data_IF_732088685104
#
_entry.id   IF_732088685104
#
_cell.length_a   1.000
_cell.length_b   1.000
_cell.length_c   1.000
_cell.angle_alpha   90.00
_cell.angle_beta   90.00
_cell.angle_gamma   90.00
#
_symmetry.space_group_name_H-M   'P 1'
#
loop_
_entity.id
_entity.type
_entity.pdbx_description
1 polymer ?
#
# COMPACT_ATOMS: atom_id res chain seq x y z
N UNK A 1 -5.78 16.78 31.29
CA UNK A 1 -4.29 16.40 31.52
C UNK A 1 -4.85 14.87 31.70
N UNK A 2 -5.21 14.46 33.07
CA UNK A 2 -5.68 13.20 33.19
C UNK A 2 -6.83 12.40 32.16
N UNK A 3 -7.64 13.01 31.74
CA UNK A 3 -8.55 12.34 30.68
C UNK A 3 -7.86 12.28 29.69
N UNK A 4 -6.73 13.50 28.86
CA UNK A 4 -6.24 13.19 28.25
C UNK A 4 -5.32 11.55 28.01
N UNK A 5 -4.44 11.79 29.34
CA UNK A 5 -3.85 10.61 29.61
C UNK A 5 -4.76 8.83 29.33
N UNK A 6 -6.08 9.16 29.95
CA UNK A 6 -6.70 8.19 29.84
C UNK A 6 -7.18 7.67 28.48
N UNK A 7 -7.15 8.36 27.76
CA UNK A 7 -7.72 8.33 26.41
C UNK A 7 -6.85 8.03 25.47
N UNK A 8 -5.19 8.55 25.75
CA UNK A 8 -3.96 7.69 24.86
C UNK A 8 -4.10 6.38 25.08
N UNK A 9 -3.67 6.32 26.29
CA UNK A 9 -2.78 4.90 27.21
C UNK A 9 -3.96 4.12 27.28
N UNK A 10 -5.24 4.30 27.36
CA UNK A 10 -6.32 3.40 28.02
C UNK A 10 -7.16 3.16 26.79
N UNK A 11 -7.84 4.10 26.31
CA UNK A 11 -8.99 4.32 24.90
C UNK A 11 -7.97 3.66 23.97
N UNK A 12 -6.88 4.25 23.39
CA UNK A 12 -6.52 4.56 22.07
C UNK A 12 -5.31 2.88 21.61
N UNK A 13 -4.56 2.42 22.99
CA UNK A 13 -3.90 1.70 23.07
C UNK A 13 -3.97 -0.06 23.76
N UNK A 14 -5.33 0.42 24.21
CA UNK A 14 -6.04 -0.99 24.75
C UNK A 14 -6.93 -1.06 24.65
N UNK A 15 -8.01 -0.60 23.85
CA UNK A 15 -9.71 -0.86 23.57
C UNK A 15 -9.26 -0.73 22.00
N UNK A 16 -8.69 -0.04 21.12
CA UNK A 16 -8.66 0.44 19.58
C UNK A 16 -7.51 -0.18 18.72
N UNK A 17 -7.65 -1.10 18.35
CA UNK A 17 -6.15 -1.32 17.40
C UNK A 17 -6.63 -0.61 16.23
N UNK A 18 -5.65 0.91 16.11
CA UNK A 18 -6.24 1.54 15.16
C UNK A 18 -5.17 1.01 13.54
N UNK A 19 -4.34 0.35 13.94
CA UNK A 19 -3.71 -0.34 12.58
C UNK A 19 -4.21 -1.70 12.20
N UNK A 20 -4.71 -2.44 12.74
CA UNK A 20 -4.93 -3.28 12.38
C UNK A 20 -6.70 -3.08 11.53
N UNK A 21 -7.18 -1.87 12.20
CA UNK A 21 -8.52 -1.51 11.90
C UNK A 21 -7.92 -0.39 10.16
N UNK A 22 -7.17 0.05 10.15
CA UNK A 22 -6.64 0.34 9.07
C UNK A 22 -6.37 -0.68 7.78
N UNK A 23 -5.24 -1.49 8.21
CA UNK A 23 -5.31 -2.94 7.05
C UNK A 23 -6.47 -3.56 6.26
N UNK A 24 -7.45 -3.72 7.76
CA UNK A 24 -8.89 -4.31 7.23
C UNK A 24 -9.65 -3.31 6.23
N UNK A 25 -9.66 -2.07 6.74
CA UNK A 25 -10.23 -1.30 5.82
C UNK A 25 -9.60 -1.00 4.37
N UNK A 26 -7.92 -0.82 4.33
CA UNK A 26 -7.38 -1.01 3.19
C UNK A 26 -8.00 -2.51 2.45
N UNK A 27 -8.17 -3.28 2.82
CA UNK A 27 -8.90 -4.70 2.12
C UNK A 27 -10.20 -4.97 1.70
N UNK A 28 -10.92 -4.45 2.62
CA UNK A 28 -12.32 -4.23 2.43
C UNK A 28 -12.63 -3.34 1.17
N UNK A 29 -12.03 -2.44 1.05
CA UNK A 29 -11.69 -1.23 0.09
C UNK A 29 -11.35 -1.81 -0.82
N UNK A 30 -10.25 -2.88 -1.25
CA UNK A 30 -10.03 -3.25 -2.34
C UNK A 30 -7.98 -2.30 -2.64
N UNK A 31 -7.74 -1.72 -1.46
CA UNK A 31 -6.88 -0.28 -1.82
C UNK A 31 -5.42 -0.97 -1.22
N UNK A 32 -4.43 -0.71 -2.22
CA UNK A 32 -3.27 -0.89 -1.39
C UNK A 32 -2.35 0.15 -1.19
N UNK A 33 -1.83 0.36 0.09
CA UNK A 33 -0.72 1.86 0.45
C UNK A 33 0.59 1.09 0.19
N UNK A 34 1.04 2.34 -0.64
CA UNK A 34 2.78 2.28 -0.93
C UNK A 34 3.77 3.37 -0.45
N UNK A 35 4.13 3.62 0.58
CA UNK A 35 5.10 4.73 1.27
C UNK A 35 5.83 4.65 1.26
N UNK A 36 7.03 5.78 0.55
CA UNK A 36 8.04 5.88 0.68
C UNK A 36 8.77 7.09 1.36
N UNK A 37 9.12 6.65 2.76
CA UNK A 37 9.76 7.32 3.72
C UNK A 37 11.40 7.62 3.21
N UNK A 38 12.26 7.25 2.28
CA UNK A 38 13.48 7.35 1.35
C UNK A 38 13.01 7.08 0.08
N UNK A 39 13.89 7.33 -0.73
CA UNK A 39 13.93 6.34 -2.52
C UNK A 39 13.57 5.61 -2.58
N UNK A 40 14.26 4.43 -1.88
CA UNK A 40 15.00 2.70 -2.33
C UNK A 40 14.14 2.29 -0.89
N UNK A 41 13.11 3.14 0.04
CA UNK A 41 12.65 2.32 1.24
C UNK A 41 11.32 3.08 1.55
N UNK A 42 10.71 2.33 2.72
CA UNK A 42 9.24 2.57 2.92
C UNK A 42 8.84 1.63 3.69
N UNK A 43 7.25 1.25 2.95
CA UNK A 43 6.17 0.47 3.56
C UNK A 43 4.75 0.54 3.09
N UNK A 44 4.73 -0.91 3.13
CA UNK A 44 3.72 -1.07 2.01
C UNK A 44 2.58 -1.84 3.19
N UNK A 45 1.24 -1.32 2.57
CA UNK A 45 0.38 -2.38 3.03
C UNK A 45 -0.67 -2.88 1.80
N UNK A 46 -0.53 -4.15 1.63
CA UNK A 46 -1.24 -5.30 1.03
C UNK A 46 -2.48 -5.20 1.00
N UNK A 47 -3.44 -4.37 0.43
CA UNK A 47 -4.69 -4.19 0.12
C UNK A 47 -5.67 -5.04 -0.31
N UNK A 48 -5.09 -6.17 -1.38
CA UNK A 48 -6.11 -6.48 -2.67
C UNK A 48 -7.19 -7.14 -1.64
N UNK A 49 -8.17 -6.89 -2.74
CA UNK A 49 -9.64 -7.60 -1.48
C UNK A 49 -9.47 -9.14 -2.20
N UNK A 50 -10.02 -10.27 -1.60
CA UNK A 50 -10.03 -11.15 -1.57
C UNK A 50 -11.91 -11.33 -2.33
N UNK A 51 -12.49 -10.60 -2.18
CA UNK A 51 -14.03 -10.53 -3.05
C UNK A 51 -13.90 -9.69 -4.12
N UNK A 52 -14.52 -9.87 -5.02
CA UNK A 52 -14.43 -9.13 -6.48
C UNK A 52 -14.91 -7.93 -6.50
N UNK A 53 -15.61 -7.11 -5.87
CA UNK A 53 -15.70 -6.03 -5.45
C UNK A 53 -15.81 -5.34 -4.21
N UNK A 54 -15.41 -3.89 -3.63
CA UNK A 54 -15.55 -3.42 -2.41
C UNK A 54 -16.96 -2.71 -2.31
N UNK A 55 -17.41 -2.15 -3.61
CA UNK A 55 -18.51 -1.28 -3.29
C UNK A 55 -19.72 -2.39 -3.90
N UNK A 56 -20.05 -3.22 -2.73
CA UNK A 56 -21.42 -4.48 -2.65
C UNK A 56 -22.52 -3.74 -1.74
N UNK A 57 -23.77 -4.09 -1.64
CA UNK A 57 -24.82 -3.92 -1.27
C UNK A 57 -24.42 -4.78 0.05
N UNK A 58 -25.07 -3.80 1.23
CA UNK A 58 -24.82 -4.63 2.74
C UNK A 58 -24.85 -5.83 3.20
N UNK A 59 -26.05 -7.24 2.51
CA UNK A 59 -26.04 -8.06 2.60
C UNK A 59 -25.04 -8.81 1.66
N UNK A 60 -24.71 -8.58 1.10
CA UNK A 60 -23.31 -9.17 0.22
C UNK A 60 -22.21 -9.07 1.05
N UNK A 61 -21.88 -7.92 1.42
CA UNK A 61 -21.20 -7.65 2.57
C UNK A 61 -20.94 -8.98 3.70
N UNK A 62 -21.85 -9.04 4.62
CA UNK A 62 -22.02 -9.81 5.23
C UNK A 62 -21.91 -11.16 4.89
N UNK A 63 -22.18 -11.69 4.05
CA UNK A 63 -21.81 -12.99 3.03
C UNK A 63 -21.16 -13.01 2.83
N UNK A 64 -19.65 -11.70 2.34
CA UNK A 64 -18.12 -12.52 2.50
C UNK A 64 -17.51 -12.31 3.81
N UNK A 65 -17.86 -11.44 4.64
CA UNK A 65 -17.66 -11.71 6.27
C UNK A 65 -17.82 -12.69 6.68
N UNK A 66 -18.69 -13.28 6.23
CA UNK A 66 -19.14 -14.62 6.97
C UNK A 66 -18.13 -15.66 6.15
N UNK A 67 -18.12 -16.00 4.65
CA UNK A 67 -17.13 -16.81 4.01
C UNK A 67 -16.07 -16.80 4.49
N UNK A 68 -15.13 -15.29 4.78
CA UNK A 68 -13.73 -15.03 5.38
C UNK A 68 -13.80 -15.83 6.73
N UNK A 69 -14.63 -15.53 7.70
CA UNK A 69 -14.99 -16.57 9.59
C UNK A 69 -14.56 -17.29 8.96
N UNK A 70 -15.51 -18.52 7.77
CA UNK A 70 -15.46 -20.34 7.72
C UNK A 70 -14.23 -20.38 6.87
N UNK A 71 -13.22 -19.81 6.52
CA UNK A 71 -12.52 -19.66 6.08
C UNK A 71 -12.75 -20.44 4.20
N UNK A 72 -14.00 -20.14 3.80
CA UNK A 72 -14.24 -20.50 2.24
C UNK A 72 -14.07 -19.64 1.14
N UNK A 73 -12.79 -18.63 1.28
CA UNK A 73 -11.80 -17.87 0.63
C UNK A 73 -10.85 -17.93 0.54
N UNK A 74 -9.79 -16.97 -0.52
CA UNK A 74 -8.48 -17.24 -0.07
C UNK A 74 -8.18 -16.35 1.02
N UNK A 75 -6.68 -16.45 0.80
CA UNK A 75 -5.83 -15.68 2.52
C UNK A 75 -6.08 -14.28 1.63
N UNK A 76 -6.11 -12.97 3.00
CA UNK A 76 -5.74 -11.55 2.25
C UNK A 76 -4.18 -10.93 1.95
N UNK A 77 -3.59 -12.49 2.29
CA UNK A 77 -1.85 -11.46 2.42
C UNK A 77 -1.19 -11.51 1.10
N UNK A 78 0.02 -11.19 0.64
CA UNK A 78 0.44 -10.77 -0.43
C UNK A 78 0.98 -12.32 -1.22
N UNK A 79 1.57 -13.18 -0.04
CA UNK A 79 2.28 -14.38 -0.73
C UNK A 79 0.86 -15.47 -0.82
N UNK A 80 1.27 -16.51 -1.63
CA UNK A 80 -0.12 -17.29 -1.53
C UNK A 80 -0.28 -18.39 -0.11
N UNK A 81 -0.91 -18.21 0.59
CA UNK A 81 -1.22 -18.89 1.79
C UNK A 81 -1.01 -17.99 3.10
N UNK A 82 -0.33 -16.77 2.92
CA UNK A 82 -0.08 -16.12 3.98
C UNK A 82 -1.38 -15.10 4.45
N UNK A 83 -2.00 -14.65 5.36
CA UNK A 83 -2.35 -13.60 5.81
C UNK A 83 -1.76 -12.86 6.37
N UNK A 84 -0.82 -12.06 6.00
CA UNK A 84 0.24 -10.77 6.29
C UNK A 84 -0.08 -10.24 4.88
N UNK A 85 -0.38 -8.74 5.43
CA UNK A 85 -0.65 -7.79 4.72
C UNK A 85 -0.10 -6.53 4.88
N UNK A 86 1.14 -6.33 6.15
CA UNK A 86 2.01 -5.34 5.70
C UNK A 86 3.65 -5.95 5.75
N UNK A 87 4.78 -4.81 5.31
CA UNK A 87 5.41 -5.17 4.92
C UNK A 87 6.34 -3.84 5.01
N UNK A 88 7.94 -3.77 5.26
CA UNK A 88 8.79 -3.21 5.12
C UNK A 88 9.54 -3.20 3.70
N UNK A 89 9.76 -2.05 3.11
CA UNK A 89 10.10 -2.26 1.57
C UNK A 89 11.44 -1.74 0.88
N UNK A 90 12.02 -2.35 0.49
CA UNK A 90 13.51 -2.14 0.13
C UNK A 90 13.20 -2.28 -1.43
N UNK A 91 13.67 -1.59 -2.29
CA UNK A 91 13.30 -1.39 -3.19
C UNK A 91 14.60 -1.41 -4.41
N UNK A 92 14.91 -2.23 -5.24
CA UNK A 92 15.95 -1.89 -6.23
C UNK A 92 16.07 -0.61 -7.51
N UNK A 93 17.31 -0.33 -7.41
CA UNK A 93 17.53 1.06 -7.83
C UNK A 93 16.74 1.23 -9.19
N UNK A 94 16.58 0.22 -10.01
CA UNK A 94 15.94 0.00 -10.82
C UNK A 94 14.41 0.44 -11.06
N UNK A 95 13.74 -0.03 -9.84
CA UNK A 95 12.81 0.17 -9.64
C UNK A 95 12.57 1.77 -9.41
N UNK A 96 13.48 2.37 -8.80
CA UNK A 96 13.33 3.90 -8.73
C UNK A 96 13.63 4.66 -10.31
N UNK A 97 14.29 4.19 -10.73
CA UNK A 97 14.63 4.58 -12.19
C UNK A 97 13.37 5.21 -13.06
N UNK A 98 12.68 4.29 -13.35
CA UNK A 98 11.32 3.42 -13.69
C UNK A 98 9.87 4.62 -12.98
N UNK A 99 10.36 4.23 -11.62
CA UNK A 99 9.53 5.22 -10.85
C UNK A 99 9.14 6.84 -11.03
N UNK A 100 10.60 6.97 -11.24
CA UNK A 100 11.03 8.90 -11.62
C UNK A 100 10.82 8.79 -12.89
N UNK A 101 10.87 7.85 -14.15
CA UNK A 101 10.18 8.09 -15.72
C UNK A 101 8.94 7.98 -15.43
N UNK A 102 8.03 7.53 -14.99
CA UNK A 102 6.75 7.09 -14.72
C UNK A 102 6.34 8.66 -14.08
N UNK A 103 6.93 9.46 -13.31
CA UNK A 103 6.35 10.51 -12.60
C UNK A 103 6.90 11.79 -13.56
N UNK A 104 7.91 11.82 -13.87
CA UNK A 104 8.47 12.70 -14.88
C UNK A 104 7.85 12.80 -16.05
N UNK A 105 7.25 11.78 -16.54
CA UNK A 105 6.39 12.41 -18.26
C UNK A 105 5.20 12.93 -17.55
N UNK A 106 4.55 12.78 -16.35
CA UNK A 106 3.73 13.68 -16.15
C UNK A 106 4.16 15.64 -15.72
N UNK A 107 5.46 15.50 -15.35
CA UNK A 107 5.66 16.84 -15.21
C UNK A 107 5.91 17.86 -16.28
N UNK A 108 6.46 17.13 -17.41
CA UNK A 108 6.88 18.41 -19.17
C UNK A 108 5.31 19.01 -19.41
N UNK A 109 3.85 18.32 -19.24
CA UNK A 109 2.98 19.15 -19.50
C UNK A 109 2.70 20.78 -18.68
N UNK A 110 3.32 20.78 -17.72
CA UNK A 110 2.61 21.86 -17.02
C UNK A 110 2.90 23.17 -17.59
N UNK A 111 3.85 23.39 -18.32
CA UNK A 111 4.59 24.68 -18.80
C UNK A 111 4.06 25.11 -20.03
N UNK A 112 3.32 24.41 -21.11
CA UNK A 112 3.55 24.23 -22.25
C UNK A 112 1.47 24.50 -22.85
N UNK A 113 1.18 24.53 -21.51
CA UNK A 113 -0.89 24.72 -21.44
C UNK A 113 -0.95 26.00 -20.60
N UNK A 114 -0.03 27.10 -20.22
CA UNK A 114 -1.07 28.05 -19.53
C UNK A 114 -0.85 29.71 -20.98
N UNK A 115 -0.71 29.08 -22.19
CA UNK A 115 -0.47 30.05 -22.99
C UNK A 115 -1.73 30.12 -24.07
N UNK A 116 -2.55 29.31 -24.55
CA UNK A 116 -3.45 28.74 -25.75
C UNK A 116 -4.97 29.18 -25.01
N UNK A 117 -5.62 29.17 -23.86
CA UNK A 117 -6.96 28.95 -23.86
C UNK A 117 -7.84 29.81 -22.87
N UNK A 118 -9.20 30.46 -23.67
CA UNK A 118 -9.82 31.68 -23.29
C UNK A 118 -10.90 30.82 -22.73
N UNK A 119 -11.10 29.30 -22.41
CA UNK A 119 -12.55 28.76 -21.72
C UNK A 119 -11.75 28.37 -20.12
N UNK A 120 -12.37 29.00 -18.76
CA UNK A 120 -11.68 28.09 -17.64
C UNK A 120 -12.19 27.27 -17.78
N UNK A 121 -13.36 26.55 -18.02
CA UNK A 121 -13.95 25.84 -17.45
C UNK A 121 -13.47 24.05 -18.72
N UNK A 122 -13.11 24.32 -19.33
CA UNK A 122 -12.38 23.34 -20.20
C UNK A 122 -11.04 23.26 -20.12
N UNK A 123 -10.74 24.32 -19.81
CA UNK A 123 -9.05 24.52 -19.36
C UNK A 123 -9.03 23.14 -17.57
N UNK A 124 -9.90 23.39 -17.16
CA UNK A 124 -9.73 22.94 -15.72
C UNK A 124 -10.30 21.36 -16.00
N UNK A 125 -10.99 21.09 -17.07
CA UNK A 125 -11.27 19.31 -16.91
C UNK A 125 -10.58 18.60 -18.03
N UNK A 126 -9.69 19.85 -18.89
CA UNK A 126 -8.24 19.11 -19.29
C UNK A 126 -7.22 18.60 -18.08
N UNK A 127 -6.83 19.30 -17.41
CA UNK A 127 -6.28 19.39 -16.64
C UNK A 127 -6.31 18.15 -15.64
N UNK A 128 -7.80 17.76 -15.03
CA UNK A 128 -8.42 16.82 -13.98
C UNK A 128 -8.25 15.48 -14.96
N UNK A 129 -8.31 15.53 -16.45
CA UNK A 129 -7.97 14.16 -17.06
C UNK A 129 -6.60 14.53 -17.39
N UNK A 130 -5.76 15.34 -17.14
CA UNK A 130 -4.46 14.92 -17.18
C UNK A 130 -3.99 14.40 -16.34
N UNK A 131 -4.34 14.71 -14.82
CA UNK A 131 -3.83 14.36 -13.58
C UNK A 131 -4.38 12.89 -13.24
N UNK A 132 -5.87 12.74 -14.21
CA UNK A 132 -6.38 11.37 -13.71
C UNK A 132 -5.49 10.08 -14.72
N UNK A 133 -5.12 10.51 -15.66
CA UNK A 133 -3.89 9.96 -16.76
C UNK A 133 -2.90 9.36 -15.95
N UNK A 134 -2.71 10.28 -15.63
CA UNK A 134 -1.14 10.00 -14.53
C UNK A 134 -1.59 8.89 -13.34
N UNK A 135 -2.20 9.06 -12.79
CA UNK A 135 -2.24 8.28 -11.84
C UNK A 135 -2.68 7.27 -12.43
N UNK A 136 -3.75 6.51 -12.94
CA UNK A 136 -3.70 5.51 -14.07
C UNK A 136 -2.82 4.69 -14.50
N UNK A 137 -1.91 5.52 -14.78
CA UNK A 137 -0.10 5.03 -15.52
C UNK A 137 0.92 4.69 -14.11
N UNK A 138 0.91 5.65 -13.40
CA UNK A 138 1.81 5.51 -11.99
C UNK A 138 1.31 4.29 -11.32
N UNK A 139 -0.52 3.62 -11.24
CA UNK A 139 -1.26 2.66 -10.40
C UNK A 139 -0.84 1.40 -11.44
N UNK A 140 -0.67 1.59 -12.71
CA UNK A 140 -0.64 0.57 -13.93
C UNK A 140 0.98 -0.06 -13.08
N UNK A 141 1.85 0.72 -13.38
CA UNK A 141 3.19 0.36 -12.92
C UNK A 141 3.86 0.05 -11.98
N UNK A 142 2.89 0.76 -10.60
CA UNK A 142 2.69 -0.26 -8.96
C UNK A 142 2.21 -1.51 -9.22
N UNK A 143 1.10 -1.66 -9.65
CA UNK A 143 0.56 -3.15 -9.69
C UNK A 143 1.23 -4.44 -10.53
N UNK A 144 2.10 -3.84 -11.98
CA UNK A 144 2.64 -4.48 -12.74
C UNK A 144 4.20 -5.16 -11.15
N UNK A 145 4.92 -4.21 -10.83
CA UNK A 145 5.72 -4.66 -9.94
C UNK A 145 5.64 -5.26 -8.55
N UNK A 146 4.52 -5.24 -7.68
CA UNK A 146 4.06 -5.99 -6.96
C UNK A 146 3.53 -7.14 -7.50
N UNK A 147 2.71 -7.44 -8.95
CA UNK A 147 2.91 -9.01 -9.56
C UNK A 147 3.73 -9.69 -9.88
N UNK A 148 5.19 -8.96 -9.47
CA UNK A 148 6.45 -9.63 -9.97
C UNK A 148 6.45 -9.54 -11.76
N UNK A 149 5.21 -8.89 -12.20
CA UNK A 149 5.30 -8.72 -13.81
C UNK A 149 6.61 -7.71 -14.30
N UNK A 150 7.70 -7.34 -13.70
CA UNK A 150 8.64 -6.24 -14.25
C UNK A 150 10.03 -7.13 -13.45
N UNK A 151 10.34 -7.86 -14.49
CA UNK A 151 11.40 -8.66 -14.34
C UNK A 151 12.26 -7.94 -13.98
N UNK A 152 13.11 -6.49 -14.43
CA UNK A 152 14.02 -5.95 -14.46
C UNK A 152 14.20 -5.21 -12.69
N UNK A 153 12.72 -5.39 -12.08
CA UNK A 153 12.42 -4.97 -10.99
C UNK A 153 12.18 -5.79 -10.01
N UNK A 154 12.61 -6.70 -10.08
CA UNK A 154 12.33 -7.47 -9.08
C UNK A 154 12.65 -7.76 -7.49
N UNK A 155 11.38 -8.23 -6.57
CA UNK A 155 11.42 -8.35 -5.50
C UNK A 155 11.90 -10.14 -4.75
N UNK A 156 12.32 -10.02 -3.56
CA UNK A 156 11.95 -11.20 -2.53
C UNK A 156 11.06 -11.10 -1.42
N UNK A 157 10.27 -11.79 -1.04
CA UNK A 157 10.07 -11.56 0.55
C UNK A 157 10.67 -12.59 1.78
N UNK A 158 10.99 -11.88 2.79
CA UNK A 158 11.96 -12.44 3.75
C UNK A 158 11.70 -12.03 5.09
N UNK A 159 11.39 -12.73 6.15
CA UNK A 159 11.43 -12.36 7.41
C UNK A 159 12.35 -11.35 7.92
N UNK A 160 12.68 -10.63 8.98
CA UNK A 160 13.13 -9.71 9.45
C UNK A 160 14.41 -10.75 10.17
N UNK A 161 16.09 -10.47 10.18
CA UNK A 161 16.60 -11.22 11.27
C UNK A 161 16.66 -10.35 12.31
N UNK A 162 16.85 -11.35 13.78
CA UNK A 162 17.05 -10.71 15.00
C UNK A 162 17.83 -9.36 15.26
N UNK A 163 18.80 -9.39 14.29
CA UNK A 163 19.69 -8.17 14.45
C UNK A 163 19.28 -7.13 13.67
N UNK A 164 18.46 -7.19 12.91
CA UNK A 164 17.90 -6.03 12.00
C UNK A 164 17.06 -5.43 12.93
N UNK A 165 15.85 -6.56 13.36
CA UNK A 165 14.86 -5.79 14.83
C UNK A 165 15.67 -5.46 15.84
N UNK A 166 16.66 -6.06 15.76
CA UNK A 166 17.27 -5.05 17.56
C UNK A 166 17.59 -3.84 17.34
N UNK A 167 18.80 -3.99 15.94
CA UNK A 167 19.33 -2.17 15.73
C UNK A 167 18.68 -1.74 14.27
N UNK A 168 17.32 -1.97 14.26
CA UNK A 168 17.09 -1.19 13.40
C UNK A 168 17.20 -0.42 11.88
N UNK A 169 18.20 -1.60 11.55
CA UNK A 169 19.29 -1.77 10.33
C UNK A 169 19.03 -2.55 9.20
N UNK A 170 19.42 -2.26 8.25
CA UNK A 170 19.29 -2.94 7.18
C UNK A 170 20.80 -4.03 6.67
N UNK A 171 20.89 -5.36 7.11
CA UNK A 171 22.36 -5.84 6.71
C UNK A 171 22.32 -6.20 5.30
N UNK A 172 20.92 -6.70 4.55
CA UNK A 172 21.04 -6.94 3.07
C UNK A 172 20.95 -6.14 1.96
N UNK A 173 22.18 -6.13 0.59
CA UNK A 173 21.78 -5.22 0.01
C UNK A 173 21.10 -5.48 -1.27
N UNK A 174 19.83 -4.43 -1.50
CA UNK A 174 18.59 -4.45 -1.93
C UNK A 174 18.66 -3.74 -3.29
N UNK A 175 20.11 -3.63 -3.46
CA UNK A 175 20.09 -2.45 -4.90
C UNK A 175 19.92 -2.99 -6.04
N UNK A 176 20.07 -4.56 -6.14
CA UNK A 176 19.67 -5.52 -7.40
C UNK A 176 18.23 -5.98 -7.68
N UNK A 177 18.18 -6.88 -6.11
CA UNK A 177 16.65 -7.33 -6.24
C UNK A 177 16.14 -7.15 -4.61
N UNK A 178 14.96 -6.30 -4.84
CA UNK A 178 14.14 -5.57 -3.84
C UNK A 178 13.70 -6.54 -2.55
N UNK A 179 14.09 -6.25 -1.12
CA UNK A 179 13.15 -6.89 -0.19
C UNK A 179 11.77 -6.60 0.28
N UNK A 180 11.11 -7.32 0.80
CA UNK A 180 9.79 -7.24 1.25
C UNK A 180 9.46 -7.75 2.79
N UNK A 181 10.31 -6.87 3.60
CA UNK A 181 10.77 -7.46 4.65
C UNK A 181 9.27 -8.07 5.57
N UNK A 182 8.55 -9.25 5.97
CA UNK A 182 7.54 -9.09 6.80
C UNK A 182 7.23 -8.37 8.23
N UNK A 183 6.21 -7.72 8.38
CA UNK A 183 6.25 -6.81 9.55
C UNK A 183 4.98 -7.15 10.15
N UNK A 184 4.78 -7.95 11.25
CA UNK A 184 3.96 -8.31 12.06
C UNK A 184 3.50 -7.49 13.04
N UNK A 185 2.15 -6.65 13.27
CA UNK A 185 2.08 -5.89 14.41
C UNK A 185 1.96 -6.58 15.56
N UNK A 186 2.75 -7.28 16.16
CA UNK A 186 2.37 -7.77 17.70
C UNK A 186 1.80 -6.43 18.45
N UNK A 187 0.18 -6.02 18.01
CA UNK A 187 -0.44 -5.71 19.32
C UNK A 187 -1.46 -7.24 19.83
N UNK A 188 -1.60 -7.31 21.08
CA UNK A 188 -2.14 -8.47 21.28
C UNK A 188 -3.76 -8.06 21.09
N UNK A 189 -4.24 -8.52 19.75
CA UNK A 189 -5.59 -9.12 19.40
C UNK A 189 -6.34 -9.38 20.55
N UNK A 190 -6.92 -8.73 21.31
CA UNK A 190 -7.92 -9.58 22.22
C UNK A 190 -8.75 -10.08 21.62
N UNK A 191 -9.47 -10.15 20.21
CA UNK A 191 -10.51 -10.93 19.28
C UNK A 191 -9.67 -11.96 19.23
N UNK A 192 -10.47 -13.54 19.33
CA UNK A 192 -10.42 -14.62 18.83
C UNK A 192 -10.35 -15.08 17.56
#
# INVERSE_FOLDING_TARGET
>A
MIQWFFRITITERLLLDPFHNMIDLCSISNISVFVLTHPLHGYYIHGRSVHDRADTDMIKMNQYLHRERENLCGTRGLEAGSGLQTYIINLPKVFREQFDAALSMSGNGKERLDRLNNDYFDATANNIEKIAKEHVQLNNFLMRFIEHNCPQANYIITDASLLELLCDIEFSDSSIVGNFVRLELHTHSIYP
#
